data_IF_306056225885
#
_entry.id   IF_306056225885
#
_cell.length_a   1.000
_cell.length_b   1.000
_cell.length_c   1.000
_cell.angle_alpha   90.00
_cell.angle_beta   90.00
_cell.angle_gamma   90.00
#
_symmetry.space_group_name_H-M   'P 1'
#
loop_
_entity.id
_entity.type
_entity.pdbx_description
1 polymer ?
#
# COMPACT_ATOMS: atom_id res chain seq x y z
N UNK A 1 2.11 19.26 -14.02
CA UNK A 1 2.07 18.13 -12.98
C UNK A 1 1.51 16.65 -13.80
N UNK A 2 2.11 16.08 -13.05
CA UNK A 2 2.36 14.40 -14.48
C UNK A 2 1.38 13.53 -13.30
N UNK A 3 0.48 12.87 -13.84
CA UNK A 3 0.32 11.02 -13.15
C UNK A 3 0.71 9.70 -13.82
N UNK A 4 1.44 9.38 -12.40
CA UNK A 4 2.50 7.68 -12.80
C UNK A 4 1.35 7.08 -12.40
N UNK A 5 0.91 5.96 -13.56
CA UNK A 5 0.16 4.81 -12.87
C UNK A 5 1.60 3.65 -12.42
N UNK A 6 1.02 2.91 -11.89
CA UNK A 6 2.16 1.60 -11.28
C UNK A 6 0.84 0.48 -11.08
N UNK A 7 1.64 -0.98 -11.49
CA UNK A 7 0.75 -1.68 -11.28
C UNK A 7 0.52 -2.22 -9.77
N UNK A 8 0.80 -3.63 -9.46
CA UNK A 8 0.94 -4.82 -7.92
C UNK A 8 1.75 -4.06 -7.22
N UNK A 9 2.14 -3.37 -6.10
CA UNK A 9 3.15 -3.15 -5.58
C UNK A 9 3.27 -4.08 -4.46
N UNK A 10 2.51 -5.34 -3.97
CA UNK A 10 2.75 -6.09 -2.81
C UNK A 10 3.69 -6.13 -2.07
N UNK A 11 3.67 -5.00 -0.92
CA UNK A 11 4.68 -4.77 -0.29
C UNK A 11 6.30 -4.49 -0.60
N UNK A 12 6.54 -3.82 -1.48
CA UNK A 12 7.83 -3.72 -2.51
C UNK A 12 8.37 -2.32 -2.55
N UNK A 13 8.35 -1.29 -1.37
CA UNK A 13 8.45 -0.29 -1.35
C UNK A 13 10.20 0.19 -1.88
N UNK A 14 10.80 -0.63 -1.71
CA UNK A 14 12.37 -0.10 -2.15
C UNK A 14 12.41 -0.17 -3.86
N UNK A 15 11.77 -1.26 -4.75
CA UNK A 15 11.44 -0.56 -5.99
C UNK A 15 10.58 0.33 -6.43
N UNK A 16 9.69 0.69 -5.63
CA UNK A 16 8.73 1.70 -6.09
C UNK A 16 9.93 2.76 -5.42
N UNK A 17 10.47 3.16 -4.19
CA UNK A 17 11.28 4.39 -4.51
C UNK A 17 12.26 4.56 -5.48
N UNK A 18 12.85 3.41 -5.97
CA UNK A 18 13.79 3.75 -7.35
C UNK A 18 13.05 3.91 -8.73
N UNK A 19 11.82 3.56 -8.83
CA UNK A 19 11.10 3.85 -9.65
C UNK A 19 10.93 5.75 -9.38
N UNK A 20 10.18 6.16 -8.59
CA UNK A 20 10.01 7.05 -8.30
C UNK A 20 11.09 8.36 -7.99
N UNK A 21 11.89 7.65 -7.68
CA UNK A 21 13.16 8.44 -8.17
C UNK A 21 14.23 8.90 -9.54
N UNK A 22 13.52 7.93 -10.06
CA UNK A 22 14.49 7.69 -12.05
C UNK A 22 13.08 8.52 -12.66
N UNK A 23 12.06 9.03 -12.27
CA UNK A 23 11.14 9.61 -12.83
C UNK A 23 11.02 11.49 -12.17
N UNK A 24 11.64 11.62 -11.43
CA UNK A 24 11.90 12.50 -10.13
C UNK A 24 10.59 12.71 -9.91
N UNK A 25 9.92 11.83 -9.19
CA UNK A 25 8.61 11.95 -8.42
C UNK A 25 8.77 13.53 -7.37
N UNK A 26 7.68 14.48 -7.81
CA UNK A 26 7.39 15.56 -7.01
C UNK A 26 6.27 15.49 -6.52
N UNK A 27 5.66 15.12 -5.49
CA UNK A 27 4.49 14.95 -4.77
C UNK A 27 3.73 16.57 -4.41
N UNK A 28 4.10 17.72 -4.63
CA UNK A 28 3.74 18.67 -4.82
C UNK A 28 3.13 18.86 -6.11
N UNK A 29 3.57 18.46 -6.98
CA UNK A 29 2.66 18.65 -8.53
C UNK A 29 2.82 17.27 -9.16
N UNK A 30 3.34 16.45 -8.89
CA UNK A 30 2.59 14.91 -9.40
C UNK A 30 1.68 13.91 -8.35
N UNK A 31 1.21 13.55 -9.28
CA UNK A 31 0.11 12.43 -8.55
C UNK A 31 0.66 10.89 -9.00
N UNK A 32 0.53 9.70 -7.83
CA UNK A 32 0.93 8.26 -7.96
C UNK A 32 -0.68 7.67 -7.63
N UNK A 33 -0.57 7.03 -8.85
CA UNK A 33 -1.65 6.19 -8.93
C UNK A 33 -2.03 4.73 -9.05
N UNK A 34 -2.29 3.86 -7.80
CA UNK A 34 -1.87 2.83 -8.19
C UNK A 34 -3.31 1.73 -8.70
N UNK A 35 -2.82 0.69 -8.92
CA UNK A 35 -4.07 -0.47 -9.19
C UNK A 35 -4.56 -0.98 -8.23
N UNK A 36 -4.16 -1.47 -7.22
CA UNK A 36 -4.66 -1.67 -6.11
C UNK A 36 -3.52 -2.96 -5.86
N UNK A 37 -3.70 -4.26 -4.86
CA UNK A 37 -2.72 -4.52 -4.58
C UNK A 37 -0.99 -4.16 -4.06
N UNK A 38 -1.93 -3.44 -3.20
CA UNK A 38 -0.45 -2.59 -2.37
C UNK A 38 0.60 -2.96 -1.36
N UNK A 39 -0.02 -4.08 -0.92
CA UNK A 39 0.24 -4.95 0.30
C UNK A 39 0.28 -6.42 -0.09
N UNK A 40 0.99 -7.37 0.95
CA UNK A 40 1.12 -8.39 0.79
C UNK A 40 2.01 -9.17 -0.28
N UNK A 41 2.79 -10.47 -0.07
CA UNK A 41 3.67 -11.28 -0.44
C UNK A 41 5.05 -10.63 -0.34
N UNK A 42 5.10 -9.31 -0.87
CA UNK A 42 6.24 -8.63 -0.25
C UNK A 42 6.50 -8.47 0.83
N UNK A 43 8.09 -8.09 1.23
CA UNK A 43 8.65 -7.90 2.84
C UNK A 43 8.39 -6.56 3.75
N UNK A 44 8.13 -5.66 2.92
CA UNK A 44 7.64 -4.25 3.06
C UNK A 44 6.21 -3.54 3.00
N UNK A 45 4.82 -5.17 3.49
CA UNK A 45 3.61 -4.34 3.48
C UNK A 45 3.21 -3.10 4.01
N UNK A 46 3.95 -2.90 5.62
CA UNK A 46 3.46 -2.30 6.37
C UNK A 46 4.69 -0.67 5.95
N UNK A 47 5.24 -0.86 5.44
CA UNK A 47 6.08 0.36 5.37
C UNK A 47 5.74 0.56 3.59
N UNK A 48 5.12 -0.06 2.88
CA UNK A 48 4.40 0.48 1.37
C UNK A 48 3.00 1.10 2.24
N UNK A 49 2.60 0.50 2.83
CA UNK A 49 1.09 1.43 3.49
C UNK A 49 1.28 2.57 3.75
N UNK A 50 2.58 3.02 4.70
CA UNK A 50 2.09 4.30 5.17
C UNK A 50 3.26 5.06 4.15
N UNK A 51 3.79 4.77 3.58
CA UNK A 51 4.23 5.65 2.01
C UNK A 51 3.36 6.02 1.91
N UNK A 52 2.09 5.03 1.17
CA UNK A 52 1.30 5.51 0.31
C UNK A 52 0.06 6.49 0.71
N UNK A 53 0.10 6.32 2.12
CA UNK A 53 -0.76 6.89 2.95
C UNK A 53 -0.21 8.50 3.18
N UNK A 54 1.15 8.63 3.59
CA UNK A 54 1.96 9.85 3.85
C UNK A 54 2.49 10.79 2.21
N UNK A 55 1.95 10.01 1.32
CA UNK A 55 1.96 10.97 -0.11
C UNK A 55 0.65 12.00 0.20
N UNK A 56 -0.54 11.67 0.78
CA UNK A 56 -1.68 12.31 1.16
C UNK A 56 -2.65 12.88 -0.53
N UNK A 57 -2.99 13.66 -0.82
CA UNK A 57 -3.58 13.90 -2.15
C UNK A 57 -2.88 13.07 -3.24
N UNK A 58 -1.38 13.52 -2.95
CA UNK A 58 -0.34 12.69 -4.38
C UNK A 58 -1.00 11.69 -4.42
N UNK A 59 -1.63 10.79 -3.66
CA UNK A 59 -1.54 9.20 -4.20
C UNK A 59 -3.27 8.71 -4.39
N UNK A 60 -3.60 7.98 -5.10
CA UNK A 60 -5.09 7.46 -5.32
C UNK A 60 -4.86 6.04 -5.70
N UNK A 61 -5.66 5.19 -5.55
CA UNK A 61 -5.55 3.62 -5.31
C UNK A 61 -6.88 3.61 -5.70
N UNK A 62 -7.19 1.89 -6.06
CA UNK A 62 -8.23 1.15 -6.45
C UNK A 62 -8.14 -0.31 -5.16
N UNK A 63 -8.75 -0.97 -4.77
CA UNK A 63 -8.74 -1.57 -3.58
C UNK A 63 -8.28 -3.06 -4.61
N UNK A 64 -7.67 -3.76 -4.33
CA UNK A 64 -6.89 -5.02 -5.12
C UNK A 64 -7.28 -5.96 -4.54
N UNK A 65 -7.39 -7.32 -4.55
CA UNK A 65 -7.93 -8.96 -4.21
C UNK A 65 -7.07 -8.52 -2.65
N UNK A 66 -5.53 -8.30 -2.53
CA UNK A 66 -4.99 -8.33 -1.64
C UNK A 66 -5.47 -7.22 -0.43
N UNK A 67 -5.84 -6.54 -1.21
CA UNK A 67 -6.35 -5.15 -0.13
C UNK A 67 -7.65 -5.28 0.84
N UNK A 68 -8.01 -6.10 -0.12
CA UNK A 68 -9.15 -6.96 0.84
C UNK A 68 -9.60 -7.75 1.25
N UNK A 69 -8.07 -8.98 0.88
CA UNK A 69 -7.93 -9.57 2.13
C UNK A 69 -7.38 -9.17 3.04
N UNK A 70 -6.61 -8.03 3.18
CA UNK A 70 -6.10 -7.61 4.39
C UNK A 70 -7.71 -6.98 5.46
N UNK A 71 -8.14 -6.45 4.82
CA UNK A 71 -9.65 -5.66 5.04
C UNK A 71 -10.66 -7.26 5.70
N UNK A 72 -10.49 -7.62 5.29
CA UNK A 72 -11.24 -8.86 5.52
C UNK A 72 -10.86 -9.79 7.14
N UNK A 73 -9.61 -9.33 6.67
CA UNK A 73 -8.78 -10.56 8.56
C UNK A 73 -8.88 -9.28 9.22
N UNK A 74 -8.44 -8.07 9.37
CA UNK A 74 -8.61 -7.49 10.35
C UNK A 74 -10.10 -6.83 10.94
N UNK A 75 -11.37 -7.33 9.78
CA UNK A 75 -12.62 -7.38 10.81
C UNK A 75 -13.04 -8.92 11.14
N UNK A 76 -12.00 -9.95 11.11
CA UNK A 76 -12.74 -11.14 11.68
C UNK A 76 -13.28 -11.96 10.16
N UNK A 77 -13.51 -11.64 9.10
CA UNK A 77 -13.89 -12.04 8.48
C UNK A 77 -13.50 -13.55 7.71
N UNK A 78 -11.63 -13.27 7.76
CA UNK A 78 -10.77 -14.11 7.43
C UNK A 78 -9.86 -14.73 8.01
N UNK A 79 -9.53 -15.91 8.05
CA UNK A 79 -7.97 -15.78 8.95
C UNK A 79 -6.52 -15.62 7.66
N UNK A 80 -5.46 -15.44 8.13
CA UNK A 80 -4.32 -15.55 7.47
C UNK A 80 -4.13 -16.24 7.39
N UNK A 81 -3.00 -16.54 6.11
CA UNK A 81 -2.98 -18.03 5.14
C UNK A 81 -1.34 -17.81 5.51
N UNK A 82 -0.68 -19.05 5.43
CA UNK A 82 0.94 -18.77 5.71
C UNK A 82 1.37 -18.51 4.69
N UNK A 83 1.03 -17.88 3.00
CA UNK A 83 1.69 -17.08 2.18
C UNK A 83 1.29 -15.80 3.00
N UNK A 84 0.59 -14.91 3.47
CA UNK A 84 0.36 -13.67 4.25
C UNK A 84 1.58 -12.82 4.56
N UNK A 85 2.35 -11.93 4.20
CA UNK A 85 2.78 -10.93 4.88
C UNK A 85 2.19 -9.58 4.96
N UNK A 86 1.74 -10.15 5.91
CA UNK A 86 0.16 -9.59 6.61
C UNK A 86 0.53 -8.68 7.87
N UNK A 87 1.36 -9.40 8.91
CA UNK A 87 1.62 -9.34 10.55
C UNK A 87 2.18 -8.34 10.74
N UNK A 88 3.28 -7.79 10.17
CA UNK A 88 3.84 -6.00 10.50
C UNK A 88 2.86 -5.19 10.44
N UNK A 89 1.47 -5.40 9.72
CA UNK A 89 0.36 -4.25 9.50
C UNK A 89 -0.44 -4.62 10.68
N UNK A 90 -0.91 -5.95 10.77
CA UNK A 90 -1.98 -6.35 12.19
C UNK A 90 -1.63 -5.96 13.06
N UNK A 91 -0.12 -5.83 13.52
CA UNK A 91 -0.11 -5.91 15.12
C UNK A 91 1.10 -4.25 15.07
N UNK A 92 0.65 -3.28 13.96
CA UNK A 92 1.48 -2.40 14.03
C UNK A 92 0.44 -1.40 15.16
N UNK A 93 1.34 -0.65 15.84
CA UNK A 93 0.56 0.54 16.52
C UNK A 93 -0.28 1.76 16.16
N UNK A 94 0.02 1.68 14.69
CA UNK A 94 -1.25 2.90 14.17
C UNK A 94 -2.20 1.34 13.05
N UNK A 95 -2.54 0.62 13.40
CA UNK A 95 -3.27 -0.23 12.73
C UNK A 95 -4.73 -0.04 12.22
N UNK A 96 -5.30 1.00 13.57
CA UNK A 96 -7.01 1.18 13.00
C UNK A 96 -6.61 2.16 12.32
N UNK A 97 -5.65 3.11 12.05
CA UNK A 97 -5.59 4.22 11.26
C UNK A 97 -5.16 3.54 9.83
N UNK A 98 -4.24 2.66 9.53
CA UNK A 98 -3.89 2.01 8.61
C UNK A 98 -5.33 1.75 7.46
N UNK A 99 -5.77 1.07 8.57
CA UNK A 99 -7.46 0.06 8.03
C UNK A 99 -8.67 0.96 7.51
N UNK A 100 -8.24 1.72 8.09
CA UNK A 100 -9.49 2.92 7.82
C UNK A 100 -9.25 3.95 6.42
N UNK A 101 -7.98 4.41 6.28
CA UNK A 101 -7.43 4.91 5.49
C UNK A 101 -7.70 4.08 4.16
N UNK A 102 -7.46 2.69 4.45
CA UNK A 102 -7.44 1.38 3.06
C UNK A 102 -9.06 1.44 2.53
N UNK A 103 -9.78 1.72 3.52
CA UNK A 103 -11.29 1.42 3.24
C UNK A 103 -11.76 2.80 2.51
#
# INVERSE_FOLDING_TARGET
MTDYVVGDLQGCLDPLHKLLDRVQFEPTTDRLIATGDLINRGPQSLETLRFCMGLGSAFKTVLGNHDLHLLAIAHGIRKPTPKDTLDDILSASDRDELISWLQ
#
